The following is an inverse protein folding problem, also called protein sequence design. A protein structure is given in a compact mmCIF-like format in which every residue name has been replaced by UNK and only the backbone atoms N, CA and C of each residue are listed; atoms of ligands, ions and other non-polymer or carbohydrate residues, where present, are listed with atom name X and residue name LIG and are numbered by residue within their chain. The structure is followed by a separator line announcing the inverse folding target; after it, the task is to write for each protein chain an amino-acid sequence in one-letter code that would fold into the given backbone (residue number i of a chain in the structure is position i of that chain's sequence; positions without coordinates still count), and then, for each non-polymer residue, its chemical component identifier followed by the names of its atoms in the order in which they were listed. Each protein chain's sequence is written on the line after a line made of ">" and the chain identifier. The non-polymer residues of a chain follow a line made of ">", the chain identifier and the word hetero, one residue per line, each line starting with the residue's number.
data_IF_883114660385
#
_entry.id   IF_883114660385
#
_cell.length_a   1.000
_cell.length_b   1.000
_cell.length_c   1.000
_cell.angle_alpha   90.00
_cell.angle_beta   90.00
_cell.angle_gamma   90.00
#
_symmetry.space_group_name_H-M   'P 1'
#
loop_
_entity.id
_entity.type
_entity.pdbx_description
1 polymer ?
#
# COMPACT_ATOMS: atom_id res chain seq x y z
N UNK A 1 -34.78 -6.15 16.25
CA UNK A 1 -33.62 -5.37 16.02
C UNK A 1 -33.73 -4.37 14.81
N UNK A 2 -34.82 -3.00 14.86
CA UNK A 2 -34.14 -2.10 13.99
C UNK A 2 -33.17 -1.65 13.66
N UNK A 3 -32.06 -2.34 12.42
CA UNK A 3 -30.61 -1.80 12.51
C UNK A 3 -30.91 -0.10 11.56
N UNK A 4 -30.31 0.73 12.65
CA UNK A 4 -30.47 1.89 12.12
C UNK A 4 -29.72 2.29 10.94
N UNK A 5 -30.31 3.22 10.21
CA UNK A 5 -28.95 3.63 8.52
C UNK A 5 -27.34 3.77 9.14
N UNK A 6 -27.45 4.47 10.44
CA UNK A 6 -25.90 4.54 10.30
C UNK A 6 -25.21 3.30 11.20
N UNK A 7 -25.77 2.74 11.67
CA UNK A 7 -25.19 1.26 12.47
C UNK A 7 -25.05 0.25 10.65
N UNK A 8 -25.92 0.44 10.10
CA UNK A 8 -25.50 -0.40 8.81
C UNK A 8 -24.43 0.10 8.23
N UNK A 9 -24.07 1.49 7.90
CA UNK A 9 -23.15 1.75 6.90
C UNK A 9 -22.22 1.82 7.90
N UNK A 10 -21.86 2.01 9.23
CA UNK A 10 -20.52 1.49 10.00
C UNK A 10 -20.13 0.12 9.64
N UNK A 11 -21.00 -0.87 9.61
CA UNK A 11 -20.82 -2.46 9.55
C UNK A 11 -20.14 -2.61 7.84
N UNK A 12 -20.92 -1.81 7.06
CA UNK A 12 -20.55 -1.53 5.96
C UNK A 12 -18.97 -1.51 5.41
N UNK A 13 -19.07 0.23 5.89
CA UNK A 13 -17.36 0.75 5.88
C UNK A 13 -16.55 -0.04 6.75
N UNK A 14 -16.85 -0.81 7.78
CA UNK A 14 -15.54 -1.80 8.56
C UNK A 14 -15.72 -2.83 7.72
N UNK A 15 -16.36 -3.64 7.22
CA UNK A 15 -16.15 -4.76 5.66
C UNK A 15 -14.84 -4.02 4.72
N UNK A 16 -15.43 -2.81 4.02
CA UNK A 16 -15.03 -2.43 2.86
C UNK A 16 -13.35 -1.96 3.14
N UNK A 17 -13.41 -1.37 4.73
CA UNK A 17 -11.87 -0.53 4.72
C UNK A 17 -10.64 -1.74 5.25
N UNK A 18 -11.41 -2.77 5.89
CA UNK A 18 -10.70 -3.94 5.98
C UNK A 18 -10.26 -4.81 5.08
N UNK A 19 -11.01 -4.99 4.07
CA UNK A 19 -11.04 -5.34 2.51
C UNK A 19 -9.91 -4.68 2.13
N UNK A 20 -10.39 -3.42 1.47
CA UNK A 20 -8.96 -2.56 1.52
C UNK A 20 -7.73 -2.85 2.05
N UNK A 21 -7.64 -2.76 3.18
CA UNK A 21 -5.86 -3.07 3.89
C UNK A 21 -5.67 -4.09 3.72
N UNK A 22 -6.35 -5.58 3.61
CA UNK A 22 -5.87 -6.62 2.91
C UNK A 22 -5.74 -6.56 1.44
N UNK A 23 -6.08 -6.08 0.74
CA UNK A 23 -5.57 -5.85 -0.38
C UNK A 23 -4.25 -5.02 -0.86
N UNK A 24 -4.20 -3.89 -0.52
CA UNK A 24 -2.89 -2.92 0.14
C UNK A 24 -1.87 -4.04 0.53
N UNK A 25 -2.10 -4.71 1.84
CA UNK A 25 -0.71 -5.38 1.85
C UNK A 25 -0.49 -6.98 0.66
N UNK A 26 -1.69 -7.22 -0.03
CA UNK A 26 -1.26 -8.00 -0.76
C UNK A 26 -0.33 -7.77 -1.86
N UNK A 27 -0.70 -6.53 -2.58
CA UNK A 27 -0.06 -5.38 -3.54
C UNK A 27 1.56 -5.47 -2.91
N UNK A 28 1.38 -5.38 -1.70
CA UNK A 28 2.68 -5.08 -1.09
C UNK A 28 3.63 -6.06 -1.19
N UNK A 29 3.66 -7.18 -0.95
CA UNK A 29 4.09 -8.47 -1.20
C UNK A 29 4.39 -8.96 -2.34
N UNK A 30 3.55 -8.45 -3.77
CA UNK A 30 3.45 -8.67 -5.11
C UNK A 30 4.89 -7.34 -5.73
N UNK A 31 4.92 -6.38 -4.85
CA UNK A 31 6.12 -5.51 -5.23
C UNK A 31 6.90 -6.03 -4.92
N UNK A 32 7.45 -6.53 -3.27
CA UNK A 32 8.61 -7.06 -2.77
C UNK A 32 8.95 -8.41 -4.03
N UNK A 33 8.04 -9.35 -3.88
CA UNK A 33 8.46 -10.34 -5.24
C UNK A 33 9.16 -9.63 -6.62
N UNK A 34 8.24 -8.57 -7.17
CA UNK A 34 9.24 -7.54 -8.71
C UNK A 34 10.50 -7.08 -8.24
N UNK A 35 10.84 -6.80 -7.06
CA UNK A 35 11.86 -6.30 -6.96
C UNK A 35 12.94 -7.67 -6.64
N UNK A 36 12.71 -8.75 -6.57
CA UNK A 36 13.35 -9.94 -6.33
C UNK A 36 13.67 -9.75 -7.50
N UNK A 37 12.53 -10.71 -8.73
CA UNK A 37 12.63 -10.75 -9.89
C UNK A 37 13.62 -10.17 -10.67
N UNK A 38 13.18 -8.87 -10.61
CA UNK A 38 14.30 -7.50 -11.32
C UNK A 38 15.81 -7.79 -11.06
N UNK A 39 15.96 -7.81 -9.47
CA UNK A 39 17.18 -8.10 -9.05
C UNK A 39 18.18 -9.45 -9.71
N UNK A 40 17.31 -10.93 -10.38
CA UNK A 40 17.93 -11.69 -11.00
C UNK A 40 17.75 -11.28 -12.66
N UNK A 41 16.54 -10.72 -12.94
CA UNK A 41 16.90 -10.28 -14.73
C UNK A 41 17.05 -8.85 -14.99
N UNK A 42 17.76 -8.27 -14.93
CA UNK A 42 17.85 -6.56 -14.65
C UNK A 42 18.40 -5.97 -13.58
N UNK A 43 19.27 -6.58 -12.90
CA UNK A 43 19.43 -5.22 -11.26
C UNK A 43 19.58 -4.34 -11.76
N UNK A 44 20.37 -3.75 -13.26
CA UNK A 44 20.96 -2.63 -13.16
C UNK A 44 19.69 -1.19 -13.82
N UNK A 45 18.29 -2.09 -13.65
CA UNK A 45 17.12 -1.07 -13.81
C UNK A 45 16.84 -0.51 -12.70
N UNK A 46 16.86 -0.81 -11.55
CA UNK A 46 16.74 -0.57 -10.17
C UNK A 46 17.52 1.13 -10.39
N UNK A 47 18.54 1.33 -10.74
CA UNK A 47 19.53 2.50 -10.68
C UNK A 47 19.34 3.36 -11.86
N UNK A 48 18.13 2.81 -12.72
CA UNK A 48 17.93 4.15 -13.45
C UNK A 48 16.79 4.31 -13.67
N UNK A 49 15.65 4.25 -13.12
CA UNK A 49 14.49 4.46 -12.81
C UNK A 49 14.39 4.99 -11.43
N UNK A 50 13.12 5.96 -11.03
CA UNK A 50 13.32 6.82 -9.63
C UNK A 50 12.53 5.18 -8.29
N UNK A 51 11.80 4.24 -9.30
CA UNK A 51 10.85 3.08 -8.88
C UNK A 51 10.77 2.15 -10.02
N UNK A 52 11.20 0.91 -9.40
CA UNK A 52 10.25 -0.17 -9.93
C UNK A 52 8.95 -0.13 -10.32
N UNK A 53 8.13 0.36 -9.12
CA UNK A 53 6.84 0.32 -9.09
C UNK A 53 6.18 1.29 -9.96
N UNK A 54 6.99 1.95 -10.76
CA UNK A 54 5.96 3.12 -11.92
C UNK A 54 4.68 2.36 -12.81
N UNK A 55 3.97 3.21 -13.34
CA UNK A 55 3.15 2.26 -14.70
C UNK A 55 4.17 2.10 -15.43
N UNK A 56 5.14 3.25 -16.27
CA UNK A 56 6.03 2.95 -17.55
C UNK A 56 7.10 1.67 -17.20
N UNK A 57 7.47 1.28 -15.92
CA UNK A 57 8.81 0.23 -15.83
C UNK A 57 7.58 -1.30 -15.48
N UNK A 58 6.61 -1.01 -15.20
CA UNK A 58 5.56 -2.56 -15.31
C UNK A 58 5.25 -2.38 -16.95
N UNK A 59 4.94 -0.93 -18.13
CA UNK A 59 4.82 -1.27 -18.75
C UNK A 59 5.46 -2.08 -19.83
N UNK A 60 6.93 -1.52 -19.71
CA UNK A 60 8.10 -1.85 -19.89
C UNK A 60 8.22 -3.53 -19.85
N UNK A 61 8.41 -3.89 -18.35
CA UNK A 61 8.88 -5.29 -17.75
C UNK A 61 7.66 -6.43 -18.48
N UNK A 62 6.21 -5.82 -18.45
CA UNK A 62 5.38 -6.62 -19.02
C UNK A 62 5.53 -7.06 -20.69
N UNK A 63 6.30 -6.55 -21.25
CA UNK A 63 6.71 -6.45 -22.87
C UNK A 63 8.30 -6.71 -22.78
N UNK A 64 8.83 -6.94 -22.34
CA UNK A 64 10.37 -7.07 -22.05
C UNK A 64 10.67 -7.48 -20.82
N UNK A 65 10.56 -8.64 -20.09
CA UNK A 65 10.58 -8.74 -18.52
C UNK A 65 12.27 -9.11 -17.93
N UNK A 66 13.31 -8.70 -18.89
CA UNK A 66 14.60 -9.01 -19.06
C UNK A 66 15.44 -8.46 -19.66
N UNK A 67 16.99 -8.38 -19.11
CA UNK A 67 17.35 -7.47 -19.81
C UNK A 67 17.73 -7.74 -21.47
N UNK A 68 17.99 -9.29 -21.38
CA UNK A 68 17.84 -9.65 -22.69
C UNK A 68 16.89 -9.66 -24.02
N UNK A 69 15.69 -9.48 -23.74
CA UNK A 69 14.78 -8.99 -24.41
C UNK A 69 14.92 -7.36 -24.49
N UNK A 70 15.24 -6.69 -23.32
CA UNK A 70 15.37 -5.00 -23.62
C UNK A 70 16.34 -4.96 -24.63
N UNK A 71 17.58 -5.79 -24.41
CA UNK A 71 18.53 -5.19 -25.22
C UNK A 71 18.80 -5.94 -26.84
N UNK A 72 17.77 -6.56 -27.34
CA UNK A 72 16.90 -6.84 -28.48
C UNK A 72 16.07 -6.26 -29.39
N UNK A 73 15.26 -5.17 -28.53
CA UNK A 73 14.49 -4.89 -28.88
C UNK A 73 14.50 -3.30 -30.08
N UNK A 74 13.87 -3.17 -30.85
CA UNK A 74 14.27 -2.04 -31.65
C UNK A 74 13.80 -0.72 -31.11
N UNK A 75 14.90 -0.02 -30.38
CA UNK A 75 14.72 1.66 -29.96
C UNK A 75 13.98 2.41 -30.29
N UNK A 76 13.18 2.27 -31.51
CA UNK A 76 12.38 3.19 -31.90
C UNK A 76 10.72 2.62 -30.73
N UNK A 77 10.61 1.37 -30.54
CA UNK A 77 9.48 0.38 -30.06
C UNK A 77 9.73 0.93 -28.23
N UNK A 78 10.89 0.53 -28.02
CA UNK A 78 11.07 1.04 -26.40
C UNK A 78 10.83 2.38 -25.94
N UNK A 79 11.07 3.27 -26.75
CA UNK A 79 10.88 4.46 -26.68
C UNK A 79 9.19 4.77 -27.16
N UNK A 80 8.42 4.50 -28.03
CA UNK A 80 7.23 4.41 -27.76
C UNK A 80 6.19 4.33 -26.48
N UNK A 81 6.76 3.10 -26.27
CA UNK A 81 6.54 2.28 -25.07
C UNK A 81 6.58 3.19 -23.35
N UNK A 82 7.62 3.61 -23.42
CA UNK A 82 8.10 4.13 -22.22
C UNK A 82 7.57 5.85 -22.19
N UNK A 83 7.62 6.43 -23.40
CA UNK A 83 7.03 7.62 -23.84
C UNK A 83 5.48 7.46 -23.48
N UNK A 84 4.88 6.66 -24.21
CA UNK A 84 3.37 6.37 -23.80
C UNK A 84 3.13 5.94 -21.83
N UNK A 85 3.60 4.80 -21.74
CA UNK A 85 3.19 4.58 -20.26
C UNK A 85 3.51 5.67 -19.12
N UNK A 86 4.78 6.89 -19.46
CA UNK A 86 4.83 8.15 -18.36
C UNK A 86 4.32 9.22 -19.21
N UNK A 87 3.03 8.84 -20.08
CA UNK A 87 2.72 10.33 -20.27
C UNK A 87 3.52 11.78 -20.89
N UNK A 88 4.82 10.79 -21.44
CA UNK A 88 5.38 11.63 -21.95
C UNK A 88 6.27 12.47 -21.36
N UNK A 89 7.17 11.84 -20.02
CA UNK A 89 7.84 12.58 -18.91
C UNK A 89 8.63 11.59 -19.62
N UNK A 90 9.09 10.18 -19.90
CA UNK A 90 10.47 9.67 -20.40
C UNK A 90 10.79 9.99 -22.16
N UNK A 91 11.90 10.39 -21.79
CA UNK A 91 12.10 10.80 -23.54
C UNK A 91 13.23 9.86 -24.06
N UNK A 92 13.72 10.29 -25.42
CA UNK A 92 14.46 9.81 -26.17
C UNK A 92 16.01 8.55 -25.32
N UNK A 93 16.11 9.52 -24.51
CA UNK A 93 17.60 9.21 -23.55
C UNK A 93 17.23 8.43 -22.84
N UNK A 94 16.20 7.81 -22.42
CA UNK A 94 15.75 6.71 -21.02
C UNK A 94 16.00 5.61 -21.90
N UNK A 95 15.42 5.59 -23.20
CA UNK A 95 15.34 4.51 -24.40
C UNK A 95 16.83 4.34 -24.38
N UNK A 96 17.30 4.92 -24.61
CA UNK A 96 18.75 4.40 -24.86
C UNK A 96 19.48 3.87 -23.36
N UNK A 97 19.21 5.01 -22.71
CA UNK A 97 20.15 4.40 -21.54
C UNK A 97 19.51 2.80 -21.15
N UNK A 98 17.90 2.43 -20.53
CA UNK A 98 17.93 1.35 -20.54
C UNK A 98 18.32 0.48 -21.15
N UNK A 99 18.03 0.44 -22.48
CA UNK A 99 18.68 -0.67 -23.85
C UNK A 99 20.33 -0.99 -23.64
N UNK A 100 20.48 0.37 -23.70
CA UNK A 100 22.18 0.33 -23.07
C UNK A 100 22.61 -0.66 -21.75
N UNK A 101 22.23 -0.14 -20.77
CA UNK A 101 22.68 -0.92 -19.45
C UNK A 101 22.47 -2.85 -19.83
N UNK A 102 20.80 -2.66 -20.14
CA UNK A 102 20.61 -3.84 -20.38
C UNK A 102 21.70 -5.57 -21.42
N UNK A 103 22.27 -4.55 -22.45
CA UNK A 103 23.22 -5.16 -23.46
C UNK A 103 24.41 -5.07 -22.45
N UNK A 104 24.76 -4.36 -21.24
CA UNK A 104 25.95 -4.99 -20.19
C UNK A 104 25.92 -5.35 -19.03
N UNK A 105 24.03 -5.75 -18.78
CA UNK A 105 23.82 -6.38 -17.68
C UNK A 105 24.07 -7.25 -17.50
N UNK A 106 24.33 -7.62 -16.04
CA UNK A 106 24.89 -8.91 -15.78
C UNK A 106 23.38 -10.33 -14.77
N UNK A 107 22.29 -9.41 -15.47
CA UNK A 107 21.16 -10.41 -15.49
C UNK A 107 21.00 -11.71 -15.92
N UNK A 108 20.65 -12.78 -15.29
CA UNK A 108 20.14 -13.99 -15.37
C UNK A 108 19.41 -13.95 -16.94
N UNK A 109 19.50 -15.00 -17.90
CA UNK A 109 18.01 -15.25 -18.77
C UNK A 109 17.43 -16.10 -18.28
N UNK A 110 16.17 -15.73 -17.56
CA UNK A 110 15.63 -16.96 -16.75
C UNK A 110 14.08 -17.34 -17.54
N UNK A 111 13.56 -18.50 -18.24
CA UNK A 111 12.19 -17.69 -19.20
C UNK A 111 11.56 -17.65 -17.92
N UNK A 112 11.10 -18.72 -16.85
CA UNK A 112 10.31 -19.23 -16.15
C UNK A 112 10.46 -17.72 -14.97
N UNK A 113 11.60 -17.31 -14.79
CA UNK A 113 11.28 -15.73 -13.60
C UNK A 113 10.76 -14.81 -14.84
N UNK A 114 11.04 -14.58 -15.71
CA UNK A 114 10.63 -13.81 -16.83
C UNK A 114 8.91 -14.19 -16.99
N UNK A 115 8.09 -15.09 -17.27
CA UNK A 115 6.84 -15.61 -16.62
C UNK A 115 6.48 -15.28 -15.77
N UNK A 116 7.05 -15.67 -14.32
CA UNK A 116 6.60 -15.40 -12.93
C UNK A 116 6.79 -13.70 -12.96
N UNK A 117 7.69 -13.22 -13.56
CA UNK A 117 7.70 -11.26 -13.14
C UNK A 117 6.26 -11.03 -13.97
N UNK A 118 6.40 -11.29 -15.21
CA UNK A 118 4.87 -10.82 -16.33
C UNK A 118 3.63 -10.93 -15.61
N UNK A 119 3.08 -12.38 -14.92
CA UNK A 119 2.18 -12.69 -13.73
C UNK A 119 2.04 -12.13 -12.97
N UNK A 120 3.10 -11.50 -12.10
CA UNK A 120 3.30 -10.72 -11.01
C UNK A 120 2.60 -9.02 -11.42
N UNK A 121 3.00 -8.62 -12.06
CA UNK A 121 2.69 -7.42 -12.85
C UNK A 121 1.51 -7.18 -13.15
N UNK A 122 1.20 -8.33 -13.98
CA UNK A 122 -0.87 -8.51 -14.11
C UNK A 122 -1.46 -8.13 -12.98
N UNK A 123 -1.21 -9.26 -11.99
CA UNK A 123 -1.62 -9.18 -10.50
C UNK A 123 -1.80 -7.74 -9.96
N UNK A 124 -1.00 -7.30 -9.71
CA UNK A 124 -0.77 -5.86 -9.13
C UNK A 124 -1.57 -4.86 -10.09
N UNK A 125 -1.59 -4.80 -11.15
CA UNK A 125 -2.86 -4.31 -12.14
C UNK A 125 -3.87 -4.63 -11.43
N UNK A 126 -4.23 -5.73 -11.36
CA UNK A 126 -5.84 -5.88 -10.83
C UNK A 126 -5.83 -5.86 -9.68
N UNK A 127 -5.45 -5.48 -8.83
CA UNK A 127 -5.40 -5.20 -7.34
C UNK A 127 -5.55 -4.13 -7.30
N UNK A 128 -5.05 -3.18 -8.16
CA UNK A 128 -4.52 -1.80 -8.36
C UNK A 128 -6.17 -1.25 -8.51
N UNK A 129 -6.90 -2.18 -9.67
CA UNK A 129 -8.10 -1.82 -9.94
C UNK A 129 -9.03 -1.69 -9.26
N UNK A 130 -9.05 -3.43 -8.45
CA UNK A 130 -10.15 -3.40 -7.18
C UNK A 130 -10.11 -2.56 -5.96
N UNK A 131 -8.78 -1.98 -5.55
CA UNK A 131 -8.48 -1.34 -4.55
C UNK A 131 -8.94 0.16 -4.85
N UNK A 132 -9.32 0.59 -5.92
CA UNK A 132 -10.09 1.37 -6.39
C UNK A 132 -11.23 1.23 -6.28
N UNK A 133 -12.14 0.71 -6.78
CA UNK A 133 -13.69 -0.08 -6.81
C UNK A 133 -13.72 -0.15 -5.19
N UNK A 134 -13.13 -0.53 -4.35
CA UNK A 134 -13.22 -0.35 -2.99
C UNK A 134 -12.89 1.19 -2.29
N UNK A 135 -12.54 2.15 -3.01
CA UNK A 135 -11.92 3.28 -2.44
C UNK A 135 -13.52 3.96 -2.78
N UNK A 136 -14.25 3.78 -4.18
CA UNK A 136 -15.60 4.42 -4.78
C UNK A 136 -15.95 4.20 -3.60
N UNK A 137 -16.46 2.83 -3.42
CA UNK A 137 -17.49 2.45 -2.51
C UNK A 137 -17.16 3.12 -0.92
N UNK A 138 -15.99 3.06 -0.33
CA UNK A 138 -15.98 3.82 1.07
C UNK A 138 -15.63 5.63 0.70
N UNK A 139 -15.75 6.19 -0.34
CA UNK A 139 -16.13 7.80 -0.36
C UNK A 139 -17.55 8.06 -0.47
N UNK A 140 -18.25 6.90 -1.23
CA UNK A 140 -20.13 6.99 -1.54
C UNK A 140 -20.49 6.84 0.49
N UNK A 141 -20.14 5.85 0.95
CA UNK A 141 -20.76 5.80 2.08
C UNK A 141 -20.24 7.13 3.16
N UNK A 142 -19.02 7.60 2.96
CA UNK A 142 -18.07 8.33 4.01
C UNK A 142 -18.77 10.27 3.32
N UNK A 143 -19.48 10.21 2.35
CA UNK A 143 -20.42 10.90 2.14
C UNK A 143 -21.63 11.38 2.20
N UNK A 144 -22.40 10.30 2.42
CA UNK A 144 -23.71 9.49 2.86
C UNK A 144 -23.45 10.20 4.92
N UNK A 145 -22.59 9.81 5.12
CA UNK A 145 -22.38 10.05 6.32
C UNK A 145 -21.71 11.55 7.38
N UNK A 146 -21.27 12.31 6.52
CA UNK A 146 -21.45 14.04 6.67
C UNK A 146 -20.12 13.95 7.61
N UNK A 147 -19.61 13.15 7.89
CA UNK A 147 -18.83 13.31 9.20
C UNK A 147 -17.33 13.79 8.95
N UNK A 148 -17.58 14.41 10.45
CA UNK A 148 -15.84 16.13 10.14
C UNK A 148 -14.56 15.05 10.57
N UNK A 149 -14.81 13.95 10.33
CA UNK A 149 -13.28 13.86 11.10
C UNK A 149 -11.81 13.85 9.76
N UNK A 150 -12.60 14.10 8.37
CA UNK A 150 -11.96 14.22 7.21
C UNK A 150 -11.48 16.06 7.31
N UNK A 151 -11.41 16.80 8.03
CA UNK A 151 -11.30 18.14 8.66
C UNK A 151 -10.24 18.29 9.38
N UNK A 152 -9.95 17.19 10.28
CA UNK A 152 -9.09 17.27 10.71
C UNK A 152 -7.84 16.85 9.73
N UNK A 153 -6.46 18.24 10.10
CA UNK A 153 -5.67 18.09 9.04
C UNK A 153 -4.56 16.48 9.69
N UNK A 154 -4.05 16.28 8.32
CA UNK A 154 -3.66 14.88 8.19
C UNK A 154 -4.50 13.61 8.16
N UNK A 155 -5.41 13.89 7.99
CA UNK A 155 -6.59 12.19 8.36
C UNK A 155 -7.25 12.51 6.96
N UNK A 156 -7.03 11.97 5.91
CA UNK A 156 -7.60 11.62 4.52
C UNK A 156 -8.74 10.81 4.93
N UNK A 157 -9.89 10.62 3.92
CA UNK A 157 -10.75 9.82 3.72
C UNK A 157 -10.37 8.32 4.13
N UNK A 158 -9.45 7.49 3.81
CA UNK A 158 -9.19 6.57 4.03
C UNK A 158 -8.83 6.16 5.10
N UNK A 159 -7.92 6.68 6.22
CA UNK A 159 -7.73 6.87 7.73
C UNK A 159 -9.37 7.08 8.44
N UNK A 160 -9.49 8.44 7.81
CA UNK A 160 -10.72 8.32 8.58
C UNK A 160 -12.01 7.86 8.36
N UNK A 161 -12.06 6.49 7.35
CA UNK A 161 -13.44 5.73 6.90
C UNK A 161 -12.88 4.73 7.92
N UNK A 162 -11.54 4.06 8.38
CA UNK A 162 -11.24 3.45 9.02
C UNK A 162 -11.48 3.63 10.69
N UNK A 163 -11.03 4.73 10.75
CA UNK A 163 -11.18 4.96 12.35
C UNK A 163 -13.11 4.70 12.76
N UNK A 164 -13.79 5.75 11.62
CA UNK A 164 -14.75 5.72 12.18
C UNK A 164 -15.18 4.11 12.18
N UNK A 165 -15.13 3.06 11.01
CA UNK A 165 -15.61 2.10 11.10
C UNK A 165 -15.31 1.30 12.27
N UNK A 166 -14.20 0.61 12.83
CA UNK A 166 -13.57 0.36 13.92
C UNK A 166 -14.05 0.68 15.55
N UNK A 167 -14.36 1.97 15.38
CA UNK A 167 -15.07 3.02 16.62
C UNK A 167 -15.96 2.70 16.75
N UNK A 168 -16.99 3.36 15.59
CA UNK A 168 -18.47 2.86 15.16
C UNK A 168 -18.89 4.06 15.96
N UNK A 169 -19.42 3.79 17.41
CA UNK A 169 -20.78 4.70 18.20
C UNK A 169 -19.11 5.51 19.17
N UNK A 170 -18.95 6.59 18.85
CA UNK A 170 -17.83 7.41 19.61
C UNK A 170 -18.02 7.71 20.94
N UNK A 171 -19.73 7.60 21.54
CA UNK A 171 -20.66 8.00 22.62
C UNK A 171 -20.58 6.82 23.80
N UNK A 172 -20.07 5.67 23.11
CA UNK A 172 -19.53 4.65 24.06
C UNK A 172 -18.22 4.70 24.85
N UNK A 173 -17.17 6.05 24.68
CA UNK A 173 -15.79 6.38 25.15
C UNK A 173 -16.36 7.80 25.97
N UNK A 174 -15.97 7.55 27.46
CA UNK A 174 -16.07 8.55 28.66
C UNK A 174 -14.91 9.64 28.18
N UNK A 175 -13.78 9.05 27.97
CA UNK A 175 -12.08 9.56 27.19
C UNK A 175 -11.22 9.19 26.29
N UNK A 176 -10.50 9.74 25.47
CA UNK A 176 -9.76 9.37 24.62
C UNK A 176 -8.57 8.12 25.26
N UNK A 177 -8.16 8.42 26.53
CA UNK A 177 -7.47 7.13 26.75
C UNK A 177 -8.53 5.64 26.81
N UNK A 178 -9.96 5.78 26.70
CA UNK A 178 -10.81 4.59 26.22
C UNK A 178 -10.36 4.04 24.83
N UNK A 179 -10.08 5.36 24.17
CA UNK A 179 -10.41 4.76 22.73
C UNK A 179 -8.67 4.50 22.76
N UNK A 180 -7.81 4.74 23.01
CA UNK A 180 -6.58 3.88 23.06
C UNK A 180 -6.31 3.06 23.58
N UNK A 181 -6.91 2.85 24.65
CA UNK A 181 -7.52 1.08 25.34
C UNK A 181 -8.19 -0.19 24.11
N UNK A 182 -8.85 0.41 23.49
CA UNK A 182 -9.92 -0.36 22.43
C UNK A 182 -8.80 -0.56 21.66
N UNK A 183 -8.06 0.13 21.39
CA UNK A 183 -6.69 0.23 19.79
C UNK A 183 -6.01 -0.83 20.49
N UNK A 184 -6.03 -0.93 21.85
CA UNK A 184 -4.65 -1.95 22.03
C UNK A 184 -3.52 -0.81 22.27
N UNK A 185 -3.61 0.10 22.34
CA UNK A 185 -2.30 1.27 22.62
C UNK A 185 -2.13 1.32 24.20
N UNK A 186 -2.52 0.90 24.85
CA UNK A 186 -2.33 1.10 26.07
C UNK A 186 -1.32 0.56 26.47
N UNK A 187 -0.03 0.97 27.23
CA UNK A 187 0.99 0.61 27.52
C UNK A 187 0.79 -0.80 29.00
N UNK A 188 1.28 -2.03 28.73
CA UNK A 188 1.46 -3.04 29.92
C UNK A 188 1.59 -2.92 30.97
N UNK A 189 0.51 -2.60 31.73
CA UNK A 189 1.47 -2.65 33.21
C UNK A 189 1.70 -3.97 33.90
N UNK A 190 3.08 -4.34 33.91
CA UNK A 190 3.21 -5.52 34.60
C UNK A 190 3.74 -5.16 36.30
N UNK A 191 2.17 -4.97 37.36
CA UNK A 191 2.75 -5.38 38.28
C UNK A 191 2.50 -7.13 38.97
N UNK A 192 3.49 -7.19 39.17
CA UNK A 192 3.42 -8.56 40.36
C UNK A 192 3.97 -8.07 41.19
N UNK A 193 3.64 -8.01 42.44
CA UNK A 193 3.73 -7.99 43.53
C UNK A 193 4.69 -7.07 44.72
N UNK A 194 6.03 -7.31 44.32
CA UNK A 194 7.16 -6.44 44.78
C UNK A 194 8.56 -6.15 44.43
N UNK A 195 8.14 -6.25 42.92
CA UNK A 195 9.71 -6.16 41.74
C UNK A 195 8.92 -5.16 41.04
N UNK A 196 8.72 -3.82 42.03
CA UNK A 196 9.18 -2.12 40.73
C UNK A 196 10.67 -2.44 40.68
N UNK A 197 10.78 -2.65 39.21
CA UNK A 197 12.39 -2.68 38.57
C UNK A 197 12.15 -1.65 38.32
N UNK A 198 13.01 -0.82 38.16
CA UNK A 198 13.30 0.77 37.73
C UNK A 198 13.88 -0.29 36.09
N UNK A 199 13.15 -0.10 35.37
CA UNK A 199 13.86 -0.42 33.77
C UNK A 199 13.04 -1.85 33.05
N UNK A 200 11.79 -2.07 33.95
CA UNK A 200 10.63 -2.53 32.98
C UNK A 200 10.42 -1.83 31.61
N UNK A 201 10.87 -2.08 30.73
CA UNK A 201 10.18 -1.58 29.57
C UNK A 201 8.42 -2.20 29.08
N UNK A 202 7.87 -1.16 29.70
CA UNK A 202 6.35 -1.44 28.77
C UNK A 202 6.25 -1.85 27.58
N UNK A 203 5.79 -3.01 27.46
CA UNK A 203 5.27 -3.14 25.82
C UNK A 203 3.74 -2.78 25.99
N UNK A 204 3.18 -2.21 24.34
CA UNK A 204 2.18 -1.80 23.91
C UNK A 204 1.49 -3.31 24.02
N UNK A 205 0.24 -3.29 24.57
CA UNK A 205 -0.69 -4.48 24.79
C UNK A 205 -1.13 -5.48 24.06
N UNK A 206 -1.61 -4.32 22.43
CA UNK A 206 -2.00 -5.25 21.19
C UNK A 206 -3.05 -6.09 20.83
N UNK A 207 -3.99 -6.06 22.22
CA UNK A 207 -5.05 -6.74 22.59
C UNK A 207 -6.58 -6.44 21.70
N UNK A 208 -6.32 -4.63 20.92
CA UNK A 208 -7.23 -4.40 20.51
C UNK A 208 -7.48 -4.57 19.01
N UNK A 209 -8.25 -3.52 18.40
CA UNK A 209 -8.25 -3.92 16.85
C UNK A 209 -7.01 -3.19 16.24
N UNK A 210 -6.36 -4.28 15.31
CA UNK A 210 -5.17 -3.84 14.09
C UNK A 210 -5.38 -2.53 13.70
N UNK A 211 -6.66 -2.77 12.89
CA UNK A 211 -6.89 -1.67 11.74
C UNK A 211 -6.87 -0.06 12.50
N UNK A 212 -7.98 -0.40 13.40
CA UNK A 212 -7.90 1.24 14.34
C UNK A 212 -6.44 1.27 14.51
N UNK A 213 -5.56 0.89 15.51
CA UNK A 213 -4.06 0.82 15.55
C UNK A 213 -3.26 0.86 14.63
N UNK A 214 -3.41 0.84 13.49
CA UNK A 214 -2.60 1.13 12.16
C UNK A 214 -3.35 2.58 11.70
N UNK A 215 -4.91 2.54 11.47
CA UNK A 215 -4.87 4.23 11.19
C UNK A 215 -4.97 5.12 12.21
N UNK A 216 -4.86 4.92 13.69
CA UNK A 216 -4.44 5.87 14.70
C UNK A 216 -2.87 6.44 14.32
N UNK A 217 -2.10 5.32 14.04
CA UNK A 217 -0.87 5.34 13.86
C UNK A 217 0.13 5.95 12.79
N UNK A 218 -0.70 5.61 11.32
CA UNK A 218 -0.49 6.92 10.27
C UNK A 218 -1.08 8.43 10.07
N UNK A 219 -2.51 8.12 11.43
CA UNK A 219 -2.95 9.50 10.75
C UNK A 219 -2.14 10.70 12.01
N UNK A 220 -1.06 9.94 13.10
CA UNK A 220 -0.43 10.77 14.30
C UNK A 220 1.03 11.13 13.11
N UNK A 221 1.46 10.30 12.28
CA UNK A 221 2.51 10.53 11.57
C UNK A 221 1.82 12.11 10.58
N UNK A 222 0.92 12.19 10.26
CA UNK A 222 0.72 13.44 9.36
C UNK A 222 -0.02 14.75 10.19
N UNK A 223 -0.11 14.44 11.10
CA UNK A 223 -0.90 15.49 12.14
C UNK A 223 0.58 16.09 12.68
N UNK A 224 1.80 14.94 13.41
CA UNK A 224 2.36 15.55 14.19
C UNK A 224 3.86 16.04 12.96
N UNK A 225 3.90 16.63 11.67
CA UNK A 225 4.33 17.03 10.31
C UNK A 225 4.04 18.53 10.64
#
# INVERSE_FOLDING_TARGET
>A
KSYTDTAYHNEELKSLTRYRFDKVRERAKLKTSISRLVTVLFPELEKLVPSLHMVSVYALLSEFPGAKQIAGAHLTHLKALLKDASKGRYRRDMAVEVRDAARCSIGSDMPAKSLELQHTIRLIRELDSEIEDIEVAIQAIMKEMQSPITTIPGIGFRMGAMILAEIGDFSRFDSPDKILAYAGMSPSTYQSGQLSLSGAYSHMEKRGSRYLRYALYNATKYVCL
#
